data_IF_461477585931
#
_entry.id   IF_461477585931
#
_cell.length_a   1.000
_cell.length_b   1.000
_cell.length_c   1.000
_cell.angle_alpha   90.00
_cell.angle_beta   90.00
_cell.angle_gamma   90.00
#
_symmetry.space_group_name_H-M   'P 1'
#
loop_
_entity.id
_entity.type
_entity.pdbx_description
1 polymer ?
#
# COMPACT_ATOMS: atom_id res chain seq x y z
N UNK A 1 -13.02 -6.60 -29.04
CA UNK A 1 -12.27 -6.15 -28.04
C UNK A 1 -13.18 -6.13 -26.75
N UNK A 2 -12.82 -6.54 -25.20
CA UNK A 2 -13.80 -6.38 -24.32
C UNK A 2 -13.60 -4.45 -23.75
N UNK A 3 -14.42 -3.86 -23.27
CA UNK A 3 -14.47 -2.59 -22.71
C UNK A 3 -13.21 -2.80 -21.47
N UNK A 4 -11.98 -2.15 -21.20
CA UNK A 4 -11.26 -1.83 -20.37
C UNK A 4 -12.33 -1.89 -19.12
N UNK A 5 -11.63 -2.81 -18.08
CA UNK A 5 -12.43 -2.67 -16.58
C UNK A 5 -11.78 -1.72 -16.33
N UNK A 6 -12.79 -0.76 -15.34
CA UNK A 6 -12.57 0.51 -14.94
C UNK A 6 -12.47 0.22 -13.23
N UNK A 7 -11.16 1.23 -12.56
CA UNK A 7 -11.05 0.44 -11.29
C UNK A 7 -11.64 1.87 -10.55
N UNK A 8 -12.83 1.00 -9.62
CA UNK A 8 -13.52 1.58 -8.75
C UNK A 8 -12.90 1.51 -6.92
N UNK A 9 -13.48 2.70 -6.04
CA UNK A 9 -12.97 2.59 -4.74
C UNK A 9 -13.30 1.01 -4.00
N UNK A 10 -14.73 0.81 -4.47
CA UNK A 10 -15.42 0.08 -3.61
C UNK A 10 -14.88 -1.56 -3.75
N UNK A 11 -13.98 -1.60 -4.73
CA UNK A 11 -13.10 -3.12 -5.32
C UNK A 11 -11.93 -2.81 -4.12
N UNK A 12 -11.44 -1.67 -4.15
CA UNK A 12 -9.84 -1.96 -3.83
C UNK A 12 -9.42 -2.50 -2.48
N UNK A 13 -8.58 -3.49 -2.64
CA UNK A 13 -8.01 -4.36 -1.87
C UNK A 13 -6.82 -3.95 -1.23
N UNK A 14 -6.34 -4.06 0.22
CA UNK A 14 -5.13 -4.11 0.39
C UNK A 14 -4.39 -5.08 1.50
N UNK A 15 -2.94 -5.71 1.21
CA UNK A 15 -3.38 -6.91 2.09
C UNK A 15 -1.74 -6.59 2.34
N UNK A 16 -1.28 -6.62 3.39
CA UNK A 16 0.34 -6.40 4.21
C UNK A 16 0.74 -7.66 4.98
N UNK A 17 2.14 -8.06 4.43
CA UNK A 17 2.52 -9.17 5.31
C UNK A 17 1.10 -10.31 4.76
N UNK A 18 0.80 -11.38 5.66
CA UNK A 18 -0.64 -12.29 5.54
C UNK A 18 -1.86 -11.82 5.52
N UNK A 19 -1.71 -10.49 5.91
CA UNK A 19 -3.11 -9.87 6.56
C UNK A 19 -4.14 -8.75 5.79
N UNK A 20 -5.35 -9.36 5.34
CA UNK A 20 -5.94 -8.34 4.46
C UNK A 20 -7.03 -7.25 5.47
N UNK A 21 -6.56 -6.20 4.88
CA UNK A 21 -6.97 -4.58 6.08
C UNK A 21 -8.02 -3.78 4.33
N UNK A 22 -8.80 -4.58 4.26
CA UNK A 22 -9.37 -4.12 3.25
C UNK A 22 -10.54 -3.24 3.74
N UNK A 23 -10.94 -3.49 5.59
CA UNK A 23 -11.84 -3.55 6.30
C UNK A 23 -11.69 -2.03 6.88
N UNK A 24 -10.51 -1.71 7.19
CA UNK A 24 -9.38 -0.85 7.88
C UNK A 24 -9.75 0.44 6.79
N UNK A 25 -8.84 0.10 5.73
CA UNK A 25 -7.97 1.17 4.57
C UNK A 25 -9.55 2.01 3.44
N UNK A 26 -9.12 3.12 4.00
CA UNK A 26 -10.27 4.36 2.98
C UNK A 26 -10.16 4.55 1.78
N UNK A 27 -8.19 4.34 1.69
CA UNK A 27 -7.76 4.90 0.07
C UNK A 27 -6.21 4.34 0.47
N UNK A 28 -5.79 4.30 -0.82
CA UNK A 28 -4.65 3.81 -0.88
C UNK A 28 -4.35 4.34 -2.15
N UNK A 29 -2.77 4.89 -2.68
CA UNK A 29 -2.66 5.66 -3.77
C UNK A 29 -0.63 4.44 -4.01
N UNK A 30 -0.63 4.17 -5.19
CA UNK A 30 0.59 3.57 -5.35
C UNK A 30 1.43 4.41 -6.44
N UNK A 31 2.53 5.81 -5.75
CA UNK A 31 3.19 6.73 -6.33
C UNK A 31 4.32 5.92 -6.75
N UNK A 32 4.97 6.68 -7.76
CA UNK A 32 6.49 6.60 -8.23
C UNK A 32 6.93 8.38 -7.93
N UNK A 33 7.96 8.53 -7.15
CA UNK A 33 8.64 9.71 -7.76
C UNK A 33 10.57 9.59 -8.06
N UNK A 34 10.81 10.67 -8.55
CA UNK A 34 12.42 10.52 -9.28
C UNK A 34 12.77 10.54 -7.83
N UNK A 35 14.00 9.41 -7.87
CA UNK A 35 14.75 9.96 -7.06
C UNK A 35 16.19 10.42 -7.19
N UNK A 36 16.29 11.06 -6.64
CA UNK A 36 17.94 12.48 -6.28
C UNK A 36 18.81 11.29 -6.43
N UNK A 37 19.36 10.86 -7.34
CA UNK A 37 20.35 10.01 -7.51
C UNK A 37 21.65 10.26 -8.52
N UNK A 38 22.22 11.27 -9.05
CA UNK A 38 23.46 11.44 -9.85
C UNK A 38 23.92 10.62 -10.26
N UNK A 39 24.25 8.86 -9.85
CA UNK A 39 25.26 7.59 -9.57
C UNK A 39 23.62 6.37 -9.44
N UNK A 40 23.71 6.01 -10.85
CA UNK A 40 22.83 4.97 -10.80
C UNK A 40 23.39 3.77 -10.87
N UNK A 41 23.38 2.65 -9.60
CA UNK A 41 23.76 1.13 -10.31
C UNK A 41 23.26 0.45 -11.42
N UNK A 42 24.17 -0.48 -11.89
CA UNK A 42 23.41 -1.47 -12.83
C UNK A 42 22.06 -2.29 -12.19
N UNK A 43 21.95 -2.48 -10.97
CA UNK A 43 20.91 -3.01 -10.20
C UNK A 43 19.49 -1.70 -10.19
N UNK A 44 20.22 -0.72 -9.94
CA UNK A 44 18.89 0.19 -9.59
C UNK A 44 18.22 0.55 -11.05
N UNK A 45 18.98 0.48 -11.82
CA UNK A 45 18.30 0.41 -13.37
C UNK A 45 17.61 -0.73 -13.94
N UNK A 46 18.27 -1.87 -13.77
CA UNK A 46 17.51 -3.31 -14.07
C UNK A 46 16.40 -2.87 -12.80
N UNK A 47 16.28 -2.53 -12.13
CA UNK A 47 15.06 -2.87 -10.78
C UNK A 47 14.03 -1.65 -10.88
N UNK A 48 14.15 -0.69 -12.49
CA UNK A 48 13.29 0.31 -13.00
C UNK A 48 13.66 1.67 -12.93
N UNK A 49 14.67 1.60 -12.79
CA UNK A 49 15.35 2.94 -12.23
C UNK A 49 15.30 3.83 -10.81
N UNK A 50 16.15 4.61 -10.50
CA UNK A 50 15.61 5.33 -9.33
C UNK A 50 14.48 5.71 -8.97
N UNK A 51 13.63 5.66 -9.10
CA UNK A 51 12.03 6.20 -8.52
C UNK A 51 11.99 5.46 -7.65
N UNK A 52 12.05 6.07 -6.74
CA UNK A 52 11.47 5.65 -5.43
C UNK A 52 9.74 5.73 -5.17
N UNK A 53 9.59 4.64 -5.02
CA UNK A 53 8.06 3.97 -4.94
C UNK A 53 7.28 3.86 -3.21
N UNK A 54 6.21 4.74 -3.21
CA UNK A 54 5.61 5.04 -2.10
C UNK A 54 4.12 4.41 -2.20
N UNK A 55 3.81 3.51 -1.47
CA UNK A 55 2.28 3.50 -1.10
C UNK A 55 1.91 3.98 0.18
N UNK A 56 1.10 4.94 -0.32
CA UNK A 56 0.34 6.11 0.32
C UNK A 56 -1.11 5.46 1.18
N UNK A 57 -1.15 5.15 2.65
CA UNK A 57 -2.58 4.32 2.60
C UNK A 57 -2.95 5.43 3.83
N UNK A 58 -4.73 5.57 3.56
CA UNK A 58 -5.23 6.16 4.67
C UNK A 58 -6.41 5.10 5.19
N UNK A 59 -6.75 5.04 6.06
CA UNK A 59 -7.29 4.55 6.87
C UNK A 59 -7.50 4.54 8.10
N UNK A 60 -9.25 3.97 9.05
CA UNK A 60 -9.46 4.28 10.47
C UNK A 60 -8.94 4.01 11.40
N UNK A 61 -8.29 5.07 12.05
CA UNK A 61 -7.86 4.54 13.90
C UNK A 61 -8.64 3.57 14.86
N UNK A 62 -8.30 2.76 14.95
CA UNK A 62 -8.49 1.61 15.77
C UNK A 62 -7.83 0.74 16.94
N UNK A 63 -7.74 1.09 17.89
CA UNK A 63 -7.25 0.45 19.32
C UNK A 63 -7.59 -1.29 19.11
N UNK A 64 -7.89 -2.07 18.15
CA UNK A 64 -8.06 -3.13 18.08
C UNK A 64 -6.89 -4.01 17.72
N UNK A 65 -6.27 -5.29 18.58
CA UNK A 65 -5.51 -6.30 17.54
C UNK A 65 -5.20 -6.33 16.29
N UNK A 66 -6.28 -6.32 15.94
CA UNK A 66 -6.38 -7.20 14.56
C UNK A 66 -6.93 -5.62 13.41
N UNK A 67 -6.79 -4.49 14.25
CA UNK A 67 -6.16 -3.73 13.22
C UNK A 67 -5.42 -2.79 12.30
N UNK A 68 -5.17 -2.81 11.51
CA UNK A 68 -3.91 -1.91 10.69
C UNK A 68 -3.26 -1.35 11.47
N UNK A 69 -3.67 -0.32 12.30
CA UNK A 69 -3.32 0.74 12.70
C UNK A 69 -2.33 0.18 14.19
N UNK A 70 -2.90 -0.80 14.59
CA UNK A 70 -2.09 -1.62 15.65
C UNK A 70 -0.97 -2.13 15.35
N UNK A 71 -1.00 -2.68 13.55
CA UNK A 71 -0.44 -3.47 12.98
C UNK A 71 1.09 -2.95 12.62
N UNK A 72 0.51 -1.82 12.21
CA UNK A 72 1.49 -0.92 12.13
C UNK A 72 2.39 0.02 13.08
N UNK A 73 1.57 0.06 13.93
CA UNK A 73 2.51 0.39 15.51
C UNK A 73 3.57 -0.71 16.26
N UNK A 74 2.91 -1.96 16.18
CA UNK A 74 3.29 -2.87 16.54
C UNK A 74 4.91 -3.47 15.66
N UNK A 75 4.93 -3.18 14.37
CA UNK A 75 5.68 -3.63 13.39
C UNK A 75 6.46 -2.71 12.74
N UNK A 76 5.95 -1.59 13.11
CA UNK A 76 6.96 -0.07 12.54
C UNK A 76 9.00 -0.28 12.45
N UNK A 77 9.05 0.13 11.72
CA UNK A 77 10.60 0.05 10.75
C UNK A 77 10.74 -1.30 10.34
N UNK A 78 10.04 -2.11 10.04
CA UNK A 78 10.01 -4.11 9.59
C UNK A 78 9.70 -3.59 8.32
N UNK A 79 10.82 -4.32 7.61
CA UNK A 79 9.78 -4.73 6.18
C UNK A 79 8.96 -6.03 6.06
N UNK A 80 7.63 -5.88 5.49
CA UNK A 80 6.63 -6.53 4.95
C UNK A 80 6.16 -6.30 3.49
N UNK A 81 6.06 -7.43 2.69
CA UNK A 81 5.91 -7.93 1.41
C UNK A 81 4.29 -7.25 1.73
N UNK A 82 3.75 -6.38 0.80
CA UNK A 82 2.60 -5.60 0.76
C UNK A 82 2.02 -6.31 -0.75
N UNK A 83 0.28 -6.27 -0.73
CA UNK A 83 -0.18 -6.82 -2.36
C UNK A 83 -1.74 -5.92 -2.26
N UNK A 84 -1.51 -5.26 -3.18
CA UNK A 84 -2.21 -3.90 -3.75
C UNK A 84 -3.24 -4.88 -4.80
N UNK A 85 -4.88 -4.51 -4.68
CA UNK A 85 -5.99 -5.53 -5.71
C UNK A 85 -6.85 -4.32 -6.32
N UNK A 86 -6.56 -3.74 -7.11
CA UNK A 86 -7.12 -2.53 -7.91
C UNK A 86 -8.55 -2.63 -8.19
N UNK A 87 -9.02 -3.81 -8.21
CA UNK A 87 -9.97 -4.36 -9.13
C UNK A 87 -11.04 -5.48 -7.69
N UNK A 88 -10.11 -5.75 -6.60
CA UNK A 88 -10.64 -6.61 -5.58
C UNK A 88 -10.83 -8.13 -6.02
N UNK A 89 -10.36 -8.19 -7.11
CA UNK A 89 -10.38 -10.06 -7.32
C UNK A 89 -9.67 -10.69 -6.50
N UNK A 90 -9.97 -12.19 -5.88
CA UNK A 90 -8.93 -12.53 -5.52
C UNK A 90 -7.75 -13.24 -5.97
N UNK A 91 -8.48 -13.72 -7.15
CA UNK A 91 -7.16 -14.02 -8.31
C UNK A 91 -6.43 -13.04 -9.37
N UNK A 92 -5.31 -12.26 -9.12
CA UNK A 92 -5.17 -11.47 -10.63
C UNK A 92 -4.96 -12.22 -11.78
N UNK A 93 -6.17 -11.19 -12.69
CA UNK A 93 -5.85 -11.67 -14.06
C UNK A 93 -4.98 -10.77 -15.10
N UNK A 94 -5.20 -11.16 -16.29
CA UNK A 94 -4.50 -10.49 -17.32
C UNK A 94 -4.78 -8.98 -17.18
N UNK A 95 -6.48 -9.05 -17.08
CA UNK A 95 -7.26 -7.88 -17.08
C UNK A 95 -7.71 -7.15 -15.65
N UNK A 96 -6.88 -7.49 -14.90
CA UNK A 96 -7.21 -7.02 -13.58
C UNK A 96 -5.98 -7.84 -12.61
N UNK A 97 -4.61 -6.94 -13.09
CA UNK A 97 -3.46 -7.47 -12.09
C UNK A 97 -3.45 -7.43 -10.74
N UNK A 98 -3.00 -8.06 -9.84
CA UNK A 98 -2.12 -7.26 -8.56
C UNK A 98 -0.99 -6.89 -8.79
N UNK A 99 -0.69 -5.64 -8.08
CA UNK A 99 0.46 -5.29 -7.63
C UNK A 99 0.92 -5.74 -6.11
N UNK A 100 2.65 -6.26 -6.28
CA UNK A 100 3.33 -6.70 -4.86
C UNK A 100 3.95 -6.52 -4.87
N UNK A 101 4.93 -5.98 -3.75
CA UNK A 101 6.28 -5.75 -3.48
C UNK A 101 6.61 -6.17 -2.18
N UNK A 102 8.04 -5.20 -1.97
CA UNK A 102 8.35 -5.08 -0.20
C UNK A 102 8.18 -3.59 0.25
N UNK A 103 8.11 -3.42 1.44
CA UNK A 103 8.30 -1.96 1.66
C UNK A 103 8.74 -1.44 2.89
N UNK A 104 9.05 -1.34 4.08
CA UNK A 104 9.26 -0.49 5.20
C UNK A 104 8.05 0.24 6.34
N UNK A 105 7.69 -0.67 7.01
CA UNK A 105 6.94 -0.34 7.69
C UNK A 105 6.63 0.85 7.96
N UNK A 106 5.55 2.01 7.97
CA UNK A 106 5.60 3.13 8.65
C UNK A 106 5.37 3.40 9.94
N UNK A 107 5.75 4.20 10.76
CA UNK A 107 5.43 4.78 12.23
C UNK A 107 3.99 5.06 12.03
N UNK A 108 3.08 4.61 12.98
CA UNK A 108 1.77 5.68 13.05
C UNK A 108 2.09 6.55 14.26
N UNK A 109 2.41 7.65 13.92
CA UNK A 109 2.80 8.97 15.10
C UNK A 109 1.77 9.74 15.45
N UNK A 110 0.38 9.42 15.31
CA UNK A 110 -0.71 9.81 15.70
C UNK A 110 -2.03 9.05 16.10
N UNK A 111 -2.30 9.64 17.44
CA UNK A 111 -3.95 8.42 18.05
C UNK A 111 -4.46 9.54 18.36
N UNK A 112 -5.79 9.69 17.84
CA UNK A 112 -6.90 10.43 18.92
C UNK A 112 -7.08 11.82 17.84
N UNK A 113 -8.38 12.82 18.26
CA UNK A 113 -8.51 14.14 17.95
C UNK A 113 -9.65 14.41 18.76
N UNK A 114 -10.30 15.71 18.09
CA UNK A 114 -11.23 16.19 19.09
C UNK A 114 -12.34 15.96 18.96
N UNK A 115 -13.11 16.25 19.83
CA UNK A 115 -14.68 15.56 20.31
C UNK A 115 -15.88 15.42 19.26
N UNK A 116 -16.08 14.98 19.01
CA UNK A 116 -17.13 14.00 17.96
C UNK A 116 -18.11 12.64 17.96
N UNK A 117 -18.38 12.91 17.23
CA UNK A 117 -18.93 11.62 16.59
C UNK A 117 -18.73 10.91 15.25
N UNK A 118 -17.65 11.02 14.56
CA UNK A 118 -16.97 10.50 13.40
C UNK A 118 -15.81 9.63 13.90
N UNK A 119 -15.63 7.93 13.40
CA UNK A 119 -14.48 7.35 13.89
C UNK A 119 -13.17 8.67 12.59
N UNK A 120 -12.14 8.84 13.56
CA UNK A 120 -10.61 9.14 12.86
C UNK A 120 -10.00 8.47 11.91
N UNK A 121 -9.04 9.24 11.13
CA UNK A 121 -8.29 8.39 10.13
C UNK A 121 -7.41 8.75 10.39
N UNK A 122 -6.11 8.23 9.87
CA UNK A 122 -4.91 8.24 10.08
C UNK A 122 -4.25 8.23 8.63
N UNK A 123 -3.57 8.71 8.29
CA UNK A 123 -2.60 8.76 6.72
C UNK A 123 -1.03 8.53 6.80
N UNK A 124 -0.39 7.30 6.08
CA UNK A 124 0.69 6.50 6.39
C UNK A 124 1.23 6.48 5.00
N UNK A 125 2.37 6.50 5.30
CA UNK A 125 3.31 6.55 3.71
C UNK A 125 4.17 5.33 3.80
N UNK A 126 3.86 4.12 3.38
CA UNK A 126 5.19 2.80 3.18
C UNK A 126 6.19 2.97 2.19
N UNK A 127 7.50 3.81 2.18
CA UNK A 127 8.09 3.49 1.34
C UNK A 127 8.60 1.82 0.87
N UNK A 128 8.70 1.52 -0.30
CA UNK A 128 8.79 -0.15 -1.11
C UNK A 128 10.07 0.51 -1.60
N UNK A 129 10.87 -0.92 -1.29
CA UNK A 129 12.04 -1.32 -1.52
C UNK A 129 11.87 -1.59 -3.10
N UNK A 130 11.62 -0.92 -4.00
CA UNK A 130 11.62 -0.83 -5.62
C UNK A 130 10.43 -0.66 -6.17
N UNK A 131 10.17 -0.78 -7.63
CA UNK A 131 9.56 -1.05 -8.01
C UNK A 131 8.42 -1.99 -7.67
N UNK A 132 7.02 -1.69 -7.93
CA UNK A 132 5.83 -2.88 -7.78
C UNK A 132 5.72 -4.16 -8.64
N UNK A 133 5.93 -5.02 -8.64
CA UNK A 133 5.73 -6.52 -9.22
C UNK A 133 4.62 -6.16 -9.58
N UNK A 134 4.07 -6.62 -10.74
CA UNK A 134 2.99 -6.81 -11.67
C UNK A 134 2.24 -7.96 -12.14
N UNK A 135 1.70 -8.83 -11.20
CA UNK A 135 1.02 -9.86 -11.37
C UNK A 135 0.14 -10.01 -11.75
N UNK A 136 -0.03 -11.32 -12.54
CA UNK A 136 -0.93 -11.78 -13.62
C UNK A 136 -1.04 -12.90 -13.45
N UNK A 137 -1.78 -14.02 -13.55
CA UNK A 137 -2.06 -15.43 -13.90
C UNK A 137 -2.19 -15.47 -15.70
#
# INVERSE_FOLDING_TARGET
MAAPKRIFGTGLKLKIGTTDFYDNTVEWTLESSPADSDLQTFADVANGGSNDWALKIKAVQSTDPSSLMMYLFDHAGEEAAYEVAPHGNATATATQPHFKGTGTLPDVSRIGGAAGKKAYEFEVEMALTGKPAKVTQ
#
